data_IF_330559197723
#
_entry.id   IF_330559197723
#
_cell.length_a   1.000
_cell.length_b   1.000
_cell.length_c   1.000
_cell.angle_alpha   90.00
_cell.angle_beta   90.00
_cell.angle_gamma   90.00
#
_symmetry.space_group_name_H-M   'P 1'
#
loop_
_entity.id
_entity.type
_entity.pdbx_description
1 polymer ?
#
# COMPACT_ATOMS: atom_id res chain seq x y z
N UNK A 1 8.12 21.42 -11.01
CA UNK A 1 9.19 20.74 -11.30
C UNK A 1 9.07 19.38 -10.23
N UNK A 2 9.23 18.30 -11.53
CA UNK A 2 8.93 16.79 -11.21
C UNK A 2 10.11 16.70 -10.45
N UNK A 3 10.54 16.78 -9.32
CA UNK A 3 11.85 16.62 -8.36
C UNK A 3 12.10 15.05 -8.97
N UNK A 4 13.55 15.09 -9.46
CA UNK A 4 13.60 13.68 -9.95
C UNK A 4 14.97 13.41 -9.04
N UNK A 5 14.10 12.75 -8.12
CA UNK A 5 15.33 12.09 -6.93
C UNK A 5 15.93 11.07 -7.34
N UNK A 6 17.40 11.49 -7.37
CA UNK A 6 18.48 10.53 -7.75
C UNK A 6 18.51 8.80 -6.79
N UNK A 7 18.85 8.14 -7.20
CA UNK A 7 18.68 6.96 -7.25
C UNK A 7 19.36 6.86 -5.61
N UNK A 8 20.77 7.09 -5.34
CA UNK A 8 21.36 7.26 -4.13
C UNK A 8 19.84 7.71 -3.15
N UNK A 9 19.15 9.13 -3.37
CA UNK A 9 18.71 9.43 -2.53
C UNK A 9 17.35 8.10 -2.02
N UNK A 10 16.73 7.55 -3.20
CA UNK A 10 15.87 6.66 -3.49
C UNK A 10 16.35 5.47 -2.13
N UNK A 11 17.54 5.39 -2.19
CA UNK A 11 18.08 3.90 -1.40
C UNK A 11 18.36 4.34 0.08
N UNK A 12 18.93 5.70 0.34
CA UNK A 12 18.99 6.28 1.76
C UNK A 12 17.01 5.95 2.44
N UNK A 13 16.31 6.98 1.72
CA UNK A 13 15.17 6.97 2.24
C UNK A 13 14.72 6.01 3.00
N UNK A 14 14.43 4.47 1.69
CA UNK A 14 14.73 2.93 1.79
C UNK A 14 15.03 2.58 2.72
N UNK A 15 16.47 2.84 2.83
CA UNK A 15 17.37 2.29 4.29
C UNK A 15 16.84 2.72 5.62
N UNK A 16 16.29 3.98 5.27
CA UNK A 16 16.11 4.57 7.09
C UNK A 16 14.36 3.88 7.07
N UNK A 17 13.60 3.83 6.46
CA UNK A 17 12.44 3.29 6.33
C UNK A 17 12.74 2.26 7.01
N UNK A 18 13.37 1.03 6.47
CA UNK A 18 13.45 -0.25 6.97
C UNK A 18 14.29 -0.41 8.54
N UNK A 19 15.31 0.42 8.11
CA UNK A 19 15.74 0.47 9.85
C UNK A 19 14.65 0.82 10.94
N UNK A 20 13.70 2.04 10.64
CA UNK A 20 12.91 2.33 11.62
C UNK A 20 11.67 1.19 11.52
N UNK A 21 11.15 0.35 10.64
CA UNK A 21 10.33 -0.81 10.94
C UNK A 21 11.27 -1.75 11.53
N UNK A 22 12.48 -2.15 11.48
CA UNK A 22 13.48 -3.21 12.38
C UNK A 22 13.47 -2.41 13.56
N UNK A 23 13.64 -1.65 14.10
CA UNK A 23 13.72 -1.07 15.52
C UNK A 23 11.84 -0.74 16.44
N UNK A 24 11.40 -0.79 15.32
CA UNK A 24 9.70 -1.41 16.11
C UNK A 24 9.31 -2.59 16.42
N UNK A 25 9.71 -3.15 15.75
CA UNK A 25 10.11 -5.33 15.88
C UNK A 25 10.64 -5.70 16.73
N UNK A 26 12.00 -4.95 16.65
CA UNK A 26 13.06 -5.63 17.53
C UNK A 26 12.95 -5.13 19.08
N UNK A 27 13.05 -3.67 19.09
CA UNK A 27 12.56 -2.62 20.48
C UNK A 27 11.73 -2.57 20.62
N UNK A 28 10.23 -2.92 20.73
CA UNK A 28 9.17 -2.20 20.54
C UNK A 28 8.97 -1.62 22.12
N UNK A 29 9.74 -2.01 23.12
CA UNK A 29 9.10 -2.03 24.28
C UNK A 29 10.08 -0.25 24.52
N UNK A 30 11.05 0.27 23.89
CA UNK A 30 11.78 1.50 23.96
C UNK A 30 11.10 2.50 22.86
N UNK A 31 10.16 2.14 22.15
CA UNK A 31 9.77 2.79 20.85
C UNK A 31 8.23 3.64 21.37
N UNK A 32 7.16 2.30 22.59
CA UNK A 32 5.65 2.39 22.87
C UNK A 32 5.50 3.76 23.72
N UNK A 33 6.96 4.20 24.78
CA UNK A 33 6.60 5.59 25.32
C UNK A 33 6.74 6.16 24.66
N UNK A 34 7.04 6.56 22.97
CA UNK A 34 7.01 7.92 22.36
C UNK A 34 6.28 7.59 21.15
N UNK A 35 5.14 6.84 21.24
CA UNK A 35 4.31 6.42 20.03
C UNK A 35 3.50 7.69 19.68
N UNK A 36 3.02 8.66 20.56
CA UNK A 36 1.84 9.75 20.05
C UNK A 36 3.11 10.42 19.47
N UNK A 37 4.43 10.71 19.82
CA UNK A 37 5.48 11.78 18.90
C UNK A 37 5.40 10.82 17.56
N UNK A 38 5.92 9.72 17.75
CA UNK A 38 5.74 9.10 16.13
C UNK A 38 4.85 9.15 15.43
N UNK A 39 3.33 8.93 16.10
CA UNK A 39 1.78 8.94 15.42
C UNK A 39 2.06 10.33 14.41
N UNK A 40 2.06 11.95 15.70
CA UNK A 40 1.81 12.68 14.93
C UNK A 40 3.20 12.79 14.15
N UNK A 41 4.43 12.63 13.72
CA UNK A 41 5.02 13.01 13.01
C UNK A 41 4.55 12.17 11.51
N UNK A 42 4.59 10.78 11.63
CA UNK A 42 3.66 10.20 10.83
C UNK A 42 2.38 10.78 9.82
N UNK A 43 1.54 11.02 10.68
CA UNK A 43 0.30 12.10 10.07
C UNK A 43 0.78 13.05 9.53
N UNK A 44 1.81 13.83 9.80
CA UNK A 44 2.69 15.43 8.93
C UNK A 44 3.18 14.58 7.99
N UNK A 45 3.80 13.70 7.88
CA UNK A 45 4.17 12.99 6.39
C UNK A 45 3.15 12.45 5.82
N UNK A 46 2.43 12.07 6.12
CA UNK A 46 1.18 11.33 5.23
C UNK A 46 0.71 12.72 4.61
N UNK A 47 0.19 13.85 4.90
CA UNK A 47 -0.08 14.94 4.80
C UNK A 47 0.82 15.60 3.72
N UNK A 48 2.25 15.36 3.57
CA UNK A 48 3.12 16.15 2.79
C UNK A 48 3.17 15.30 1.34
N UNK A 49 2.49 15.38 0.07
CA UNK A 49 2.34 15.21 -1.34
C UNK A 49 4.09 15.29 -1.86
N UNK A 50 5.24 15.75 -0.91
CA UNK A 50 6.42 15.32 -1.60
C UNK A 50 7.35 13.93 -0.89
N UNK A 51 6.74 13.66 -0.06
CA UNK A 51 7.02 12.36 0.61
C UNK A 51 7.06 11.44 -0.43
N UNK A 52 7.59 10.07 -0.80
CA UNK A 52 7.45 9.42 -1.82
C UNK A 52 6.39 7.92 -1.02
N UNK A 53 5.70 7.51 -1.24
CA UNK A 53 4.54 6.47 -0.78
C UNK A 53 5.16 5.62 0.05
N UNK A 54 6.65 5.18 -0.20
CA UNK A 54 7.67 4.12 0.19
C UNK A 54 7.26 4.77 1.88
N UNK A 55 7.98 5.75 1.83
CA UNK A 55 8.09 6.37 3.05
C UNK A 55 6.95 6.62 4.09
N UNK A 56 5.68 7.18 3.54
CA UNK A 56 4.76 6.78 3.92
C UNK A 56 3.96 5.23 4.37
N UNK A 57 4.26 4.69 3.72
CA UNK A 57 4.03 3.28 3.97
C UNK A 57 4.60 2.63 5.26
N UNK A 58 5.93 3.17 4.60
CA UNK A 58 6.74 2.47 6.02
C UNK A 58 6.55 2.78 7.24
N UNK A 59 6.28 4.10 7.71
CA UNK A 59 5.94 4.80 8.74
C UNK A 59 4.49 4.25 8.92
N UNK A 60 3.66 3.37 8.19
CA UNK A 60 1.96 3.18 8.76
C UNK A 60 1.83 2.14 9.42
N UNK A 61 3.37 1.07 8.71
CA UNK A 61 3.84 -0.28 9.07
C UNK A 61 4.47 0.09 10.72
N UNK A 62 5.26 0.59 10.59
CA UNK A 62 5.96 0.70 11.54
C UNK A 62 4.84 1.29 13.33
N UNK A 63 3.66 2.30 12.62
CA UNK A 63 2.90 2.53 13.73
C UNK A 63 2.12 1.06 14.45
N UNK A 64 1.50 0.24 12.83
CA UNK A 64 0.37 -1.46 13.20
C UNK A 64 1.66 -1.44 14.36
N UNK A 65 2.81 -2.04 14.19
CA UNK A 65 3.69 -2.97 14.59
C UNK A 65 3.90 -2.71 15.95
N UNK A 66 3.78 -0.93 16.54
CA UNK A 66 4.19 -0.54 17.96
C UNK A 66 2.49 -0.51 18.40
N UNK A 67 1.60 -0.95 17.53
CA UNK A 67 0.50 -0.83 18.07
C UNK A 67 -0.40 -2.20 18.93
N UNK A 68 0.27 -3.01 18.08
CA UNK A 68 0.25 -4.65 19.13
C UNK A 68 0.70 -4.67 20.06
N UNK A 69 1.75 -3.55 21.04
CA UNK A 69 2.23 -3.40 22.35
C UNK A 69 1.59 -2.99 22.84
N UNK A 70 0.17 -2.58 22.64
CA UNK A 70 -1.02 -1.78 23.70
C UNK A 70 -1.62 -2.54 24.77
N UNK A 71 -1.20 -4.61 24.13
CA UNK A 71 -2.52 -5.14 25.01
C UNK A 71 -3.59 -5.06 25.32
N UNK A 72 -4.29 -4.01 24.97
CA UNK A 72 -5.61 -3.88 24.96
C UNK A 72 -6.37 -3.88 22.95
N UNK A 73 -7.19 -4.73 23.26
CA UNK A 73 -7.96 -4.92 22.01
C UNK A 73 -8.91 -3.43 21.56
N UNK A 74 -9.65 -3.21 22.32
CA UNK A 74 -9.94 -1.22 22.10
C UNK A 74 -9.22 -0.54 21.72
N UNK A 75 -8.10 -0.43 22.68
CA UNK A 75 -7.20 0.63 22.15
C UNK A 75 -6.48 0.20 20.69
N UNK A 76 -6.21 -0.72 20.57
CA UNK A 76 -5.64 -1.33 19.16
C UNK A 76 -6.73 -0.80 17.90
N UNK A 77 -7.95 -1.71 18.05
CA UNK A 77 -9.12 -1.37 17.45
C UNK A 77 -9.47 0.11 17.01
N UNK A 78 -9.84 0.92 18.01
CA UNK A 78 -9.60 2.26 17.70
C UNK A 78 -8.66 2.84 16.64
N UNK A 79 -7.30 2.76 17.34
CA UNK A 79 -6.10 3.00 16.22
C UNK A 79 -6.07 2.97 15.30
N UNK A 80 -6.65 0.97 14.82
CA UNK A 80 -6.35 0.90 13.66
C UNK A 80 -7.53 1.53 12.73
N UNK A 81 -9.03 1.52 13.02
CA UNK A 81 -9.86 2.00 12.74
C UNK A 81 -9.52 3.70 12.21
N UNK A 82 -9.06 4.40 13.20
CA UNK A 82 -9.19 5.43 12.83
C UNK A 82 -7.67 5.51 11.54
N UNK A 83 -6.97 4.57 11.81
CA UNK A 83 -5.68 4.64 10.56
C UNK A 83 -6.06 4.39 9.42
N UNK A 84 -7.24 3.34 9.15
CA UNK A 84 -7.97 2.49 7.88
C UNK A 84 -9.47 3.84 7.66
N UNK A 85 -9.59 4.88 8.61
CA UNK A 85 -11.17 5.56 7.90
C UNK A 85 -10.65 6.14 6.06
N UNK A 86 -9.37 7.22 6.56
CA UNK A 86 -9.31 7.77 4.96
C UNK A 86 -9.39 6.48 4.05
N UNK A 87 -8.70 5.23 4.18
CA UNK A 87 -8.87 4.44 3.45
C UNK A 87 -10.26 3.72 2.70
N UNK A 88 -11.41 3.43 4.14
CA UNK A 88 -12.92 3.72 3.98
C UNK A 88 -13.38 4.66 3.21
N UNK A 89 -12.78 5.51 3.86
CA UNK A 89 -14.09 6.76 2.81
C UNK A 89 -13.63 7.20 1.41
N UNK A 90 -12.40 6.82 0.97
CA UNK A 90 -11.94 6.65 -0.53
C UNK A 90 -12.44 5.10 -1.21
N UNK A 91 -12.45 4.13 -0.92
CA UNK A 91 -13.46 3.19 -1.13
C UNK A 91 -14.36 2.94 -0.78
N UNK A 92 -15.42 3.63 0.04
CA UNK A 92 -16.98 3.98 -0.35
C UNK A 92 -17.21 5.05 -1.28
N UNK A 93 -16.38 5.88 -1.66
CA UNK A 93 -16.82 6.92 -2.48
C UNK A 93 -16.95 6.43 -3.72
N UNK A 94 -18.47 7.05 -4.34
CA UNK A 94 -19.16 6.99 -5.43
C UNK A 94 -18.45 7.06 -6.77
N UNK A 95 -17.31 7.42 -6.55
CA UNK A 95 -15.94 7.57 -7.93
C UNK A 95 -15.06 6.06 -7.96
N UNK A 96 -14.42 5.70 -6.59
CA UNK A 96 -14.29 4.45 -6.89
C UNK A 96 -15.10 3.20 -6.77
N UNK A 97 -16.34 3.28 -6.22
CA UNK A 97 -17.48 2.51 -6.49
C UNK A 97 -17.79 2.00 -8.17
N UNK A 98 -17.63 3.46 -8.76
CA UNK A 98 -17.88 2.93 -10.20
C UNK A 98 -17.09 2.64 -10.71
N UNK A 99 -15.47 3.52 -10.67
CA UNK A 99 -13.72 2.49 -10.95
C UNK A 99 -13.57 1.30 -11.29
N UNK A 100 -14.15 0.65 -10.28
CA UNK A 100 -14.19 -0.84 -9.62
C UNK A 100 -15.63 -1.47 -10.41
N UNK A 101 -16.64 -0.78 -11.13
CA UNK A 101 -17.22 -1.62 -11.55
C UNK A 101 -17.90 -2.21 -12.88
N UNK A 102 -16.04 -1.87 -13.67
CA UNK A 102 -16.32 -2.33 -14.67
C UNK A 102 -14.69 -1.81 -15.35
N UNK A 103 -14.10 -3.02 -15.98
CA UNK A 103 -12.15 -2.68 -16.79
C UNK A 103 -12.36 -1.39 -17.36
N UNK A 104 -13.68 -1.39 -18.31
CA UNK A 104 -13.50 0.01 -19.13
C UNK A 104 -13.53 1.66 -18.21
N UNK A 105 -14.28 1.53 -16.96
CA UNK A 105 -14.41 2.86 -15.64
C UNK A 105 -13.06 3.01 -15.19
N UNK A 106 -12.55 1.30 -14.77
CA UNK A 106 -11.10 1.37 -14.14
C UNK A 106 -9.80 1.66 -14.85
N UNK A 107 -10.22 2.12 -16.35
CA UNK A 107 -8.89 2.51 -16.89
C UNK A 107 -9.07 4.00 -17.74
N UNK A 108 -10.48 4.56 -17.30
CA UNK A 108 -10.59 5.73 -17.31
C UNK A 108 -10.05 6.80 -15.63
N UNK A 109 -10.78 5.69 -14.80
CA UNK A 109 -10.46 6.19 -13.77
C UNK A 109 -8.78 6.53 -13.51
N UNK A 110 -7.71 5.41 -14.29
CA UNK A 110 -6.53 5.43 -13.51
C UNK A 110 -5.56 6.62 -14.73
N UNK A 111 -6.13 6.95 -16.25
CA UNK A 111 -6.10 7.45 -16.69
C UNK A 111 -4.93 6.21 -17.97
N UNK A 112 -5.35 4.86 -18.25
CA UNK A 112 -4.71 3.98 -19.21
C UNK A 112 -5.22 4.17 -20.97
N UNK A 113 -5.42 4.86 -21.15
CA UNK A 113 -6.55 4.90 -22.10
C UNK A 113 -5.65 5.67 -23.44
N UNK A 114 -5.42 5.69 -24.46
CA UNK A 114 -5.10 5.79 -25.35
C UNK A 114 -5.00 7.88 -25.83
N UNK A 115 -5.83 8.14 -25.63
CA UNK A 115 -6.66 9.78 -26.05
C UNK A 115 -6.20 10.56 -24.78
N UNK A 116 -5.64 10.10 -23.45
CA UNK A 116 -5.38 11.43 -22.34
C UNK A 116 -3.52 11.11 -21.95
N UNK A 117 -2.69 10.37 -22.97
CA UNK A 117 -1.40 10.27 -22.35
C UNK A 117 -0.67 11.25 -22.78
N UNK A 118 -0.71 12.53 -23.46
CA UNK A 118 -0.06 13.95 -24.01
C UNK A 118 -0.19 14.52 -23.20
N UNK A 119 -0.58 15.20 -22.25
CA UNK A 119 -0.82 16.64 -21.19
C UNK A 119 -0.11 15.96 -19.88
N UNK A 120 1.33 16.23 -19.95
CA UNK A 120 1.76 16.15 -18.41
C UNK A 120 1.48 17.05 -16.97
N UNK A 121 0.64 17.56 -17.55
CA UNK A 121 -0.51 18.10 -16.11
C UNK A 121 -0.42 17.41 -15.10
N UNK A 122 -1.14 17.86 -13.75
CA UNK A 122 -1.53 17.25 -12.46
C UNK A 122 -2.77 16.36 -13.06
N UNK A 123 -2.83 15.23 -13.91
CA UNK A 123 -4.53 14.88 -14.28
C UNK A 123 -4.97 14.66 -13.04
N UNK A 124 -6.25 14.58 -12.95
CA UNK A 124 -7.08 13.69 -11.42
C UNK A 124 -6.54 12.34 -11.44
N UNK A 125 -6.27 11.72 -12.69
CA UNK A 125 -5.56 10.34 -13.11
C UNK A 125 -4.59 9.58 -11.95
N UNK A 126 -3.75 11.16 -12.09
CA UNK A 126 -2.48 10.61 -11.20
C UNK A 126 -2.61 11.01 -9.54
N UNK A 127 -3.86 11.64 -9.45
CA UNK A 127 -3.80 11.86 -7.94
C UNK A 127 -4.82 10.35 -7.61
N UNK A 128 -6.28 10.14 -8.25
CA UNK A 128 -6.62 8.80 -8.53
C UNK A 128 -5.39 7.61 -7.84
N UNK A 129 -4.50 7.27 -9.01
CA UNK A 129 -3.36 6.27 -8.87
C UNK A 129 -3.15 6.42 -7.33
N UNK A 130 -2.39 7.46 -7.51
CA UNK A 130 -1.57 7.60 -5.79
C UNK A 130 -2.46 7.32 -4.39
N UNK A 131 -3.91 7.81 -4.60
CA UNK A 131 -5.21 7.71 -3.30
C UNK A 131 -5.45 6.00 -3.39
N UNK A 132 -5.38 5.63 -5.05
CA UNK A 132 -5.77 4.16 -4.52
C UNK A 132 -4.59 3.36 -4.27
N UNK A 133 -3.10 3.79 -4.93
CA UNK A 133 -1.90 2.96 -3.72
C UNK A 133 -2.21 3.12 -2.45
N UNK A 134 -2.15 4.12 -2.31
CA UNK A 134 -2.19 4.55 -0.38
C UNK A 134 -3.05 3.92 0.06
N UNK A 135 -4.33 3.63 -0.32
CA UNK A 135 -5.28 2.71 0.16
C UNK A 135 -4.90 1.22 0.38
N UNK A 136 -4.65 0.60 -0.42
CA UNK A 136 -4.01 -0.87 -0.70
C UNK A 136 -2.67 -0.96 -0.08
N UNK A 137 -1.98 -0.32 0.17
CA UNK A 137 -0.84 -0.64 1.18
C UNK A 137 -1.37 -0.32 2.38
N UNK A 138 -2.28 0.46 2.91
CA UNK A 138 -2.51 0.64 3.85
C UNK A 138 -3.55 -0.44 4.54
N UNK A 139 -4.30 -0.93 3.62
CA UNK A 139 -4.94 -1.98 4.03
C UNK A 139 -3.79 -3.38 4.23
N UNK A 140 -3.43 -3.56 3.44
CA UNK A 140 -1.76 -4.94 3.39
C UNK A 140 -1.05 -4.59 4.23
N UNK A 141 -1.05 -2.91 4.57
CA UNK A 141 -0.02 -2.87 6.28
C UNK A 141 -0.38 -2.91 7.24
N UNK A 142 -1.37 -3.29 7.41
CA UNK A 142 -2.77 -3.43 8.57
C UNK A 142 -2.90 -4.77 8.55
N UNK A 143 -3.28 -5.67 7.76
CA UNK A 143 -3.09 -7.21 7.62
C UNK A 143 -2.47 -8.03 8.04
N UNK A 144 -1.08 -7.59 7.18
CA UNK A 144 0.16 -8.47 7.87
C UNK A 144 0.59 -8.20 8.82
N UNK A 145 0.42 -7.03 9.17
CA UNK A 145 0.95 -6.23 11.03
C UNK A 145 -0.03 -6.16 11.85
N UNK A 146 -0.84 -6.58 11.84
CA UNK A 146 -1.91 -6.07 12.94
C UNK A 146 -2.11 -7.68 14.06
N UNK A 147 -1.78 -7.97 15.12
CA UNK A 147 -1.72 -9.17 15.75
C UNK A 147 -2.05 -9.08 16.91
N UNK A 148 -2.64 -10.07 17.46
CA UNK A 148 -2.92 -9.81 19.47
C UNK A 148 -1.45 -10.34 19.81
N UNK A 149 -1.26 -10.35 20.94
CA UNK A 149 -0.12 -10.56 22.08
C UNK A 149 0.05 -11.84 21.75
N UNK A 150 1.29 -12.41 21.92
CA UNK A 150 1.49 -13.71 22.20
C UNK A 150 1.40 -14.80 23.47
N UNK A 151 2.13 -13.96 24.10
CA UNK A 151 1.39 -14.39 25.54
C UNK A 151 0.06 -14.54 26.39
N UNK A 152 -0.32 -16.03 26.46
CA UNK A 152 -1.99 -16.10 26.80
C UNK A 152 -2.88 -15.20 27.70
N UNK A 153 -1.53 -15.29 28.89
CA UNK A 153 -2.38 -14.33 29.80
C UNK A 153 -2.38 -12.46 29.55
N UNK A 154 -1.21 -12.56 28.79
CA UNK A 154 -1.83 -10.99 28.26
C UNK A 154 -2.75 -10.97 27.07
N UNK A 155 -2.99 -11.82 26.43
CA UNK A 155 -4.11 -11.95 25.38
C UNK A 155 -5.13 -11.81 26.21
N UNK A 156 -5.82 -12.57 27.04
CA UNK A 156 -6.44 -12.75 27.74
C UNK A 156 -6.64 -11.72 28.47
N UNK A 157 -6.37 -10.97 29.47
CA UNK A 157 -6.24 -9.77 30.13
C UNK A 157 -6.68 -8.14 28.71
N UNK A 158 -6.11 -8.26 27.69
CA UNK A 158 -6.02 -7.50 27.12
C UNK A 158 -7.72 -8.00 26.13
N UNK A 159 -8.22 -9.01 26.38
CA UNK A 159 -9.41 -9.14 25.65
C UNK A 159 -9.36 -8.99 24.20
N UNK A 160 -8.57 -10.65 24.13
CA UNK A 160 -8.32 -10.69 22.55
C UNK A 160 -8.74 -11.97 22.39
N UNK A 161 -9.07 -12.87 23.65
CA UNK A 161 -9.51 -14.26 23.29
C UNK A 161 -10.89 -14.00 23.66
N UNK A 162 -11.43 -14.80 22.64
CA UNK A 162 -13.01 -14.58 22.62
C UNK A 162 -13.94 -16.31 23.67
N UNK A 163 -13.49 -17.27 23.35
CA UNK A 163 -13.49 -18.47 23.69
C UNK A 163 -12.36 -19.64 23.16
N UNK A 164 -12.82 -20.75 23.96
CA UNK A 164 -12.48 -21.61 23.44
C UNK A 164 -12.74 -23.07 22.91
N UNK A 165 -12.20 -23.63 21.59
CA UNK A 165 -12.73 -24.65 21.23
C UNK A 165 -12.52 -25.94 22.35
N UNK A 166 -13.05 -26.69 21.63
CA UNK A 166 -13.98 -27.85 22.22
C UNK A 166 -12.34 -28.89 23.06
N UNK A 167 -11.35 -28.52 22.20
CA UNK A 167 -10.22 -29.17 22.80
C UNK A 167 -9.38 -28.02 23.75
N UNK A 168 -10.11 -27.03 24.02
CA UNK A 168 -9.80 -26.53 25.01
C UNK A 168 -8.07 -25.28 24.45
N UNK A 169 -8.36 -25.20 22.93
CA UNK A 169 -7.23 -24.03 22.57
C UNK A 169 -8.06 -22.69 22.12
N UNK A 170 -7.20 -21.33 22.34
CA UNK A 170 -8.08 -20.65 22.77
C UNK A 170 -8.10 -20.18 21.23
N UNK A 171 -9.73 -19.16 21.20
CA UNK A 171 -10.42 -18.79 20.15
C UNK A 171 -9.93 -17.02 20.21
N UNK A 172 -8.79 -16.55 19.26
CA UNK A 172 -8.67 -15.18 18.91
C UNK A 172 -10.02 -14.45 18.21
N UNK A 173 -9.47 -12.66 18.33
CA UNK A 173 -10.41 -12.02 17.82
C UNK A 173 -9.15 -11.14 17.14
N UNK A 174 -9.22 -10.64 16.28
CA UNK A 174 -7.73 -9.83 15.34
C UNK A 174 -8.80 -8.34 15.32
N UNK A 175 -7.92 -7.34 16.11
CA UNK A 175 -8.31 -6.10 16.40
C UNK A 175 -8.78 -5.18 14.47
N UNK A 176 -8.40 -5.77 13.42
CA UNK A 176 -8.36 -5.03 12.74
C UNK A 176 -9.44 -5.74 11.40
N UNK A 177 -10.17 -7.23 12.09
CA UNK A 177 -11.54 -7.66 11.38
C UNK A 177 -13.05 -6.75 11.06
N UNK A 178 -12.69 -5.94 11.90
CA UNK A 178 -14.64 -5.30 11.66
C UNK A 178 -14.14 -4.31 10.56
N UNK A 179 -13.21 -3.87 10.38
CA UNK A 179 -13.06 -2.42 9.84
C UNK A 179 -12.10 -2.84 8.19
N UNK A 180 -11.82 -3.72 8.41
CA UNK A 180 -11.59 -5.12 7.17
C UNK A 180 -12.36 -5.74 6.38
N UNK A 181 -13.01 -6.16 6.69
CA UNK A 181 -14.55 -6.83 6.80
C UNK A 181 -15.01 -5.56 5.90
N UNK A 182 -15.36 -4.34 6.15
CA UNK A 182 -15.95 -3.59 5.33
C UNK A 182 -15.53 -3.05 4.45
N UNK A 183 -14.55 -3.38 4.12
CA UNK A 183 -13.53 -2.97 2.64
C UNK A 183 -13.34 -4.23 1.63
N UNK A 184 -13.98 -5.51 2.14
CA UNK A 184 -13.41 -6.66 1.44
C UNK A 184 -14.29 -7.02 0.13
N UNK A 185 -15.42 -6.09 -0.26
CA UNK A 185 -16.07 -6.47 -0.84
C UNK A 185 -15.74 -5.93 -2.71
N UNK A 186 -14.97 -4.57 -1.57
CA UNK A 186 -14.52 -3.32 -3.19
C UNK A 186 -13.23 -4.20 -3.16
N UNK A 187 -12.33 -4.83 -2.12
CA UNK A 187 -11.14 -5.12 -2.71
C UNK A 187 -11.38 -6.50 -3.89
N UNK A 188 -12.43 -7.08 -3.43
CA UNK A 188 -12.85 -8.12 -4.32
C UNK A 188 -13.51 -8.00 -5.69
N UNK A 189 -13.98 -6.65 -5.78
CA UNK A 189 -14.31 -5.51 -7.17
C UNK A 189 -13.21 -5.14 -7.58
N UNK A 190 -12.06 -4.87 -7.30
CA UNK A 190 -10.69 -4.29 -7.47
C UNK A 190 -10.32 -5.07 -7.98
N UNK A 191 -10.27 -6.71 -7.31
CA UNK A 191 -9.04 -7.85 -8.06
C UNK A 191 -10.07 -8.18 -9.11
N UNK A 192 -11.26 -8.17 -9.44
CA UNK A 192 -11.76 -8.57 -10.42
C UNK A 192 -11.86 -7.69 -11.71
N UNK A 193 -11.88 -6.42 -11.04
CA UNK A 193 -11.41 -4.76 -12.66
C UNK A 193 -10.40 -5.55 -13.06
N UNK A 194 -9.25 -5.74 -11.84
CA UNK A 194 -7.98 -5.51 -12.29
C UNK A 194 -7.45 -6.83 -13.40
N UNK A 195 -8.23 -7.89 -12.77
CA UNK A 195 -7.97 -9.29 -13.26
C UNK A 195 -8.32 -9.28 -15.30
N UNK A 196 -9.49 -8.14 -15.26
CA UNK A 196 -10.12 -8.47 -16.61
C UNK A 196 -9.56 -7.05 -17.42
N UNK A 197 -8.28 -6.56 -16.67
CA UNK A 197 -7.92 -5.85 -17.67
C UNK A 197 -6.96 -6.93 -18.64
N UNK A 198 -6.35 -7.86 -18.67
CA UNK A 198 -5.87 -8.68 -19.16
C UNK A 198 -6.37 -9.58 -20.24
N UNK A 199 -7.78 -9.23 -20.23
CA UNK A 199 -8.89 -9.15 -21.11
C UNK A 199 -8.09 -8.75 -22.99
N UNK A 200 -8.35 -9.77 -23.92
CA UNK A 200 -7.85 -9.40 -25.52
C UNK A 200 -8.39 -8.32 -25.36
N UNK A 201 -10.14 -8.06 -25.50
CA UNK A 201 -10.98 -7.08 -25.78
C UNK A 201 -10.74 -6.15 -25.37
N UNK A 202 -10.46 -6.09 -23.78
CA UNK A 202 -9.88 -4.95 -22.57
C UNK A 202 -8.37 -4.13 -23.06
N UNK A 203 -7.36 -5.16 -23.00
CA UNK A 203 -5.88 -4.33 -23.46
C UNK A 203 -6.36 -3.82 -24.99
N UNK A 204 -7.08 -4.28 -25.92
CA UNK A 204 -6.93 -3.50 -27.24
C UNK A 204 -7.50 -1.90 -27.28
N UNK A 205 -8.38 -1.51 -26.02
CA UNK A 205 -8.57 -0.29 -25.99
C UNK A 205 -8.04 0.40 -24.98
N UNK A 206 -6.51 -0.31 -24.39
CA UNK A 206 -5.85 0.41 -23.66
C UNK A 206 -4.64 1.19 -24.58
N UNK A 207 -4.33 0.24 -26.08
CA UNK A 207 -3.72 0.89 -27.24
C UNK A 207 -2.32 0.13 -26.85
N UNK A 208 -1.41 0.28 -27.99
CA UNK A 208 -0.31 -0.19 -27.78
C UNK A 208 0.48 0.32 -26.81
N UNK A 209 0.75 1.23 -26.49
CA UNK A 209 1.55 1.83 -25.43
C UNK A 209 1.08 1.58 -23.89
N UNK A 210 -0.06 1.65 -23.84
CA UNK A 210 -0.60 0.90 -22.14
C UNK A 210 -0.59 -0.27 -22.31
N UNK A 211 -0.88 -1.01 -23.46
CA UNK A 211 -0.80 -2.55 -23.08
C UNK A 211 -0.04 -3.14 -22.97
N UNK A 212 1.92 -2.42 -23.32
CA UNK A 212 3.38 -2.98 -22.80
C UNK A 212 2.78 -2.40 -21.67
N UNK A 213 2.25 -1.80 -20.76
CA UNK A 213 2.59 -1.44 -18.90
C UNK A 213 1.85 -2.81 -18.37
N UNK A 214 1.07 -3.71 -19.30
CA UNK A 214 1.50 -4.90 -18.26
C UNK A 214 1.73 -5.86 -18.27
N UNK A 215 2.97 -6.06 -19.05
CA UNK A 215 4.27 -6.46 -19.20
C UNK A 215 5.30 -6.87 -17.96
N UNK A 216 5.82 -7.52 -17.85
CA UNK A 216 7.04 -7.85 -17.28
C UNK A 216 8.00 -7.08 -17.23
N UNK A 217 8.39 -6.25 -16.39
CA UNK A 217 9.55 -4.80 -16.12
C UNK A 217 10.33 -5.65 -16.93
N UNK A 218 11.13 -4.52 -17.72
CA UNK A 218 12.31 -5.09 -18.65
C UNK A 218 13.46 -5.01 -17.49
N UNK A 219 13.36 -5.27 -16.52
CA UNK A 219 14.83 -5.06 -15.24
C UNK A 219 14.10 -7.07 -14.73
N UNK A 220 13.21 -7.22 -14.68
CA UNK A 220 12.82 -8.68 -14.52
C UNK A 220 12.81 -9.41 -15.81
N UNK A 221 13.03 -8.95 -16.37
CA UNK A 221 13.09 -9.73 -18.29
C UNK A 221 14.45 -10.07 -17.51
N UNK A 222 15.53 -9.33 -17.52
CA UNK A 222 17.05 -9.48 -17.84
C UNK A 222 17.48 -10.04 -16.54
N UNK A 223 17.18 -9.86 -15.21
CA UNK A 223 17.12 -10.55 -14.17
C UNK A 223 16.52 -12.29 -14.49
N UNK A 224 15.67 -12.48 -14.74
CA UNK A 224 14.87 -13.82 -15.49
C UNK A 224 16.27 -14.26 -16.27
N UNK A 225 16.56 -13.69 -17.34
CA UNK A 225 17.92 -14.05 -17.82
C UNK A 225 19.16 -14.06 -17.68
N UNK A 226 19.19 -13.71 -16.29
CA UNK A 226 20.55 -13.96 -15.70
C UNK A 226 21.67 -13.07 -16.34
N UNK A 227 21.14 -11.47 -16.81
CA UNK A 227 21.68 -10.56 -16.97
C UNK A 227 21.85 -9.48 -15.92
N UNK A 228 23.32 -9.59 -15.92
CA UNK A 228 24.00 -8.55 -14.90
C UNK A 228 23.63 -7.14 -15.13
N UNK A 229 22.91 -6.13 -14.64
CA UNK A 229 22.13 -5.02 -14.74
C UNK A 229 23.21 -3.82 -14.06
N UNK A 230 23.94 -3.38 -15.27
CA UNK A 230 24.93 -2.11 -15.13
C UNK A 230 24.54 -1.51 -13.97
N UNK A 231 25.48 -1.27 -12.84
CA UNK A 231 25.48 -0.68 -12.11
C UNK A 231 25.66 0.70 -12.60
N UNK A 232 24.24 1.72 -12.82
CA UNK A 232 24.10 2.95 -12.75
C UNK A 232 25.05 3.59 -12.27
N UNK A 233 26.07 4.56 -12.57
CA UNK A 233 26.45 5.81 -11.75
C UNK A 233 25.87 6.77 -11.59
N UNK A 234 25.32 6.89 -10.27
CA UNK A 234 23.74 7.26 -9.59
C UNK A 234 23.70 8.74 -9.41
N UNK A 235 24.21 9.34 -10.74
CA UNK A 235 24.71 10.66 -9.65
C UNK A 235 23.59 11.91 -10.30
N UNK A 236 22.50 11.62 -11.29
CA UNK A 236 21.62 12.15 -12.23
C UNK A 236 20.42 11.84 -13.15
N UNK A 237 20.42 10.21 -12.87
CA UNK A 237 19.43 9.76 -13.26
C UNK A 237 17.91 9.44 -13.02
N UNK A 238 17.07 10.17 -13.31
CA UNK A 238 15.83 10.39 -12.73
C UNK A 238 15.04 8.78 -12.98
N UNK A 239 14.41 8.22 -11.66
CA UNK A 239 13.64 7.10 -11.80
C UNK A 239 12.76 6.36 -12.28
N UNK A 240 12.27 7.27 -13.16
CA UNK A 240 11.32 7.24 -13.93
C UNK A 240 11.12 8.43 -15.25
N UNK A 241 11.47 7.34 -16.30
CA UNK A 241 12.08 8.40 -17.85
C UNK A 241 10.50 8.52 -18.46
N UNK A 242 9.68 8.15 -18.20
CA UNK A 242 8.45 7.84 -19.19
C UNK A 242 6.64 7.78 -18.62
N UNK A 243 5.94 8.56 -19.03
CA UNK A 243 4.79 8.05 -18.42
C UNK A 243 4.32 6.72 -18.52
N UNK A 244 4.30 5.82 -19.86
CA UNK A 244 4.66 4.13 -19.95
C UNK A 244 5.00 3.93 -17.90
N UNK A 245 6.18 3.91 -17.94
CA UNK A 245 6.86 3.47 -17.15
C UNK A 245 6.06 4.08 -15.30
N UNK A 246 5.75 4.93 -15.08
CA UNK A 246 5.12 5.19 -14.02
C UNK A 246 3.40 4.44 -14.19
N UNK A 247 3.10 4.49 -14.85
CA UNK A 247 2.15 3.29 -15.29
C UNK A 247 2.36 1.76 -15.48
N UNK A 248 3.42 1.08 -15.88
CA UNK A 248 3.80 0.07 -15.62
C UNK A 248 4.38 -0.31 -13.99
N UNK A 249 5.01 0.46 -13.56
CA UNK A 249 5.42 0.81 -12.09
C UNK A 249 4.06 0.96 -10.97
N UNK A 250 2.73 1.72 -11.40
CA UNK A 250 1.38 1.92 -10.83
C UNK A 250 0.78 0.09 -11.06
N UNK A 251 0.18 -0.42 -12.04
CA UNK A 251 -0.16 -1.74 -12.19
C UNK A 251 0.87 -3.09 -11.63
N UNK A 252 2.21 -2.94 -11.47
CA UNK A 252 3.38 -3.67 -10.94
C UNK A 252 2.48 -3.45 -9.17
N UNK A 253 2.52 -2.03 -8.48
CA UNK A 253 2.71 -2.27 -7.41
C UNK A 253 1.31 -2.79 -6.67
N UNK A 254 0.26 -2.31 -7.79
CA UNK A 254 -0.69 -2.94 -7.23
C UNK A 254 -1.06 -4.68 -7.07
N UNK A 255 0.03 -4.92 -9.04
CA UNK A 255 -0.59 -6.31 -8.62
C UNK A 255 0.45 -7.25 -7.50
N UNK A 256 1.75 -6.60 -6.73
CA UNK A 256 2.42 -7.16 -5.58
C UNK A 256 1.37 -6.73 -4.32
N UNK A 257 0.55 -5.98 -4.38
CA UNK A 257 -0.38 -5.97 -3.10
C UNK A 257 -1.44 -6.57 -2.66
N UNK A 258 -1.77 -7.52 -3.78
CA UNK A 258 -2.54 -8.76 -3.24
C UNK A 258 -1.49 -9.47 -2.91
#
# INVERSE_FOLDING_TARGET
DPQTRSVQCFRFHHLACTSIIKICHFTPELVLPHFDLLSSQAMLLMRDKRVPQVEKYSMLEAQVMISNYFNSYEKQQDFLAQLLSQATSVWSSHEMQRAVSSPDEFISYVGAEILKGLEEGESPCQTNRSQLNLCLYTVKGVLQNAKWPSDLEAAKAGGFVVGFTSDGNPIYRNPCSEQVLKLLDNLFSLVRAFNNLYLPEVVQKMGESYAKCLDILETEKKCILGLIQPVMDTYDVPVYRSAEKRMQAFFRSMYDSW
#
